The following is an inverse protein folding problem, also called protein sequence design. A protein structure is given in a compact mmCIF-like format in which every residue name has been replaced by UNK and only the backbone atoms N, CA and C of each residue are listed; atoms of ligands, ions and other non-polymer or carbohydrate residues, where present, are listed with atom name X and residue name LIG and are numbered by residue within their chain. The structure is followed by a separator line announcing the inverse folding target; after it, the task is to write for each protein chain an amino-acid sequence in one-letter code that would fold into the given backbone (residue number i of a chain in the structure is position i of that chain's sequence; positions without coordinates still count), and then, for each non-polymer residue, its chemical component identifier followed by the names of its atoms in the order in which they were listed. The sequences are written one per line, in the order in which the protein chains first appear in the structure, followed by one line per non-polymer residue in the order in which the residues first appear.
data_IF_072297165256
#
_entry.id   IF_072297165256
#
_cell.length_a   1.000
_cell.length_b   1.000
_cell.length_c   1.000
_cell.angle_alpha   90.00
_cell.angle_beta   90.00
_cell.angle_gamma   90.00
#
_symmetry.space_group_name_H-M   'P 1'
#
loop_
_entity.id
_entity.type
_entity.pdbx_description
1 polymer ?
#
# COMPACT_ATOMS: atom_id res chain seq x y z
N UNK A 1 -27.82 6.86 7.20
CA UNK A 1 -26.93 6.32 6.31
C UNK A 1 -26.25 7.56 5.29
N UNK A 2 -25.15 7.17 5.75
CA UNK A 2 -24.01 8.36 4.89
C UNK A 2 -24.32 7.79 3.36
N UNK A 3 -24.45 8.89 2.85
CA UNK A 3 -24.32 8.90 0.90
C UNK A 3 -23.88 8.09 0.19
N UNK A 4 -24.19 6.67 -0.27
CA UNK A 4 -23.40 6.13 -1.35
C UNK A 4 -22.97 6.86 -1.80
N UNK A 5 -21.58 6.85 -2.45
CA UNK A 5 -20.89 7.61 -3.88
C UNK A 5 -21.48 6.51 -4.51
N UNK A 6 -21.57 7.55 -6.02
CA UNK A 6 -22.23 6.79 -7.33
C UNK A 6 -20.32 6.72 -8.22
N UNK A 7 -20.58 5.29 -9.20
CA UNK A 7 -19.18 4.98 -10.01
C UNK A 7 -18.81 6.35 -10.86
N UNK A 8 -19.92 7.29 -11.15
CA UNK A 8 -19.68 8.83 -11.86
C UNK A 8 -18.83 9.36 -10.49
N UNK A 9 -19.32 9.77 -9.38
CA UNK A 9 -18.78 10.53 -8.34
C UNK A 9 -17.46 9.81 -8.04
N UNK A 10 -17.19 8.41 -7.87
CA UNK A 10 -15.77 8.01 -7.73
C UNK A 10 -15.00 8.42 -8.38
N UNK A 11 -15.07 8.31 -9.93
CA UNK A 11 -14.44 8.71 -11.00
C UNK A 11 -14.20 10.15 -11.10
N UNK A 12 -14.50 10.82 -10.90
CA UNK A 12 -14.74 12.21 -10.76
C UNK A 12 -13.92 12.42 -9.38
N UNK A 13 -13.92 12.38 -8.20
CA UNK A 13 -12.93 12.33 -7.34
C UNK A 13 -11.53 11.92 -7.88
N UNK A 14 -11.44 10.57 -8.11
CA UNK A 14 -9.75 9.54 -8.61
C UNK A 14 -9.37 11.22 -9.63
N UNK A 15 -10.28 11.12 -10.54
CA UNK A 15 -9.42 12.43 -11.52
C UNK A 15 -8.79 13.55 -10.95
N UNK A 16 -9.56 13.87 -9.84
CA UNK A 16 -9.18 15.22 -9.09
C UNK A 16 -8.13 15.13 -8.62
N UNK A 17 -8.23 13.92 -7.61
CA UNK A 17 -6.96 13.29 -7.24
C UNK A 17 -5.49 13.43 -8.09
N UNK A 18 -5.92 12.55 -9.23
CA UNK A 18 -4.58 12.45 -10.36
C UNK A 18 -4.15 14.00 -10.66
N UNK A 19 -4.80 14.94 -11.10
CA UNK A 19 -4.48 16.41 -11.43
C UNK A 19 -3.99 17.02 -10.41
N UNK A 20 -4.39 17.24 -8.75
CA UNK A 20 -3.70 17.41 -7.89
C UNK A 20 -2.61 16.71 -7.09
N UNK A 21 -2.63 15.67 -7.11
CA UNK A 21 -0.97 14.20 -7.01
C UNK A 21 -0.18 15.28 -8.11
N UNK A 22 -0.03 15.02 -9.23
CA UNK A 22 0.94 15.76 -10.47
C UNK A 22 1.12 17.51 -10.25
N UNK A 23 0.14 17.89 -9.75
CA UNK A 23 0.58 19.52 -10.15
C UNK A 23 1.12 20.17 -8.51
N UNK A 24 0.08 19.62 -7.72
CA UNK A 24 0.30 20.35 -6.24
C UNK A 24 1.38 19.39 -5.61
N UNK A 25 1.45 18.12 -5.60
CA UNK A 25 2.19 17.09 -4.44
C UNK A 25 3.25 16.68 -5.37
N UNK A 26 3.40 16.23 -5.96
CA UNK A 26 4.42 15.32 -7.10
C UNK A 26 6.13 16.23 -6.84
N UNK A 27 5.63 17.96 -7.25
CA UNK A 27 6.81 18.62 -7.27
C UNK A 27 8.03 19.18 -5.71
N UNK A 28 6.71 18.81 -4.74
CA UNK A 28 7.40 18.92 -3.47
C UNK A 28 7.99 17.86 -2.70
N UNK A 29 7.40 16.26 -3.15
CA UNK A 29 8.41 15.63 -2.79
C UNK A 29 9.58 15.64 -3.84
N UNK A 30 9.38 15.66 -5.45
CA UNK A 30 10.70 15.19 -6.12
C UNK A 30 12.10 16.72 -5.38
N UNK A 31 11.29 17.94 -5.02
CA UNK A 31 12.58 18.69 -4.49
C UNK A 31 12.52 18.12 -3.30
N UNK A 32 12.40 17.61 -2.53
CA UNK A 32 12.81 17.49 -1.21
C UNK A 32 13.22 15.97 -0.53
N UNK A 33 13.34 15.37 -1.44
CA UNK A 33 14.31 14.07 -1.43
C UNK A 33 16.03 13.96 -1.40
N UNK A 34 15.92 15.17 -1.78
CA UNK A 34 17.29 15.22 -2.04
C UNK A 34 17.80 14.36 -3.44
N UNK A 35 17.31 13.67 -3.91
CA UNK A 35 17.45 12.59 -5.15
C UNK A 35 16.85 13.39 -6.48
N UNK A 36 17.85 13.83 -6.81
CA UNK A 36 17.90 13.69 -8.58
C UNK A 36 18.10 12.73 -9.32
N UNK A 37 17.44 11.54 -10.19
CA UNK A 37 18.09 10.75 -11.03
C UNK A 37 19.54 11.10 -11.16
N UNK A 38 20.00 12.21 -11.39
CA UNK A 38 21.52 12.61 -11.96
C UNK A 38 22.46 13.45 -11.03
N UNK A 39 21.61 13.30 -10.04
CA UNK A 39 22.59 13.83 -8.31
C UNK A 39 22.19 14.06 -7.46
N UNK A 40 22.96 13.56 -6.24
CA UNK A 40 22.60 13.51 -4.89
C UNK A 40 23.02 14.54 -3.76
N UNK A 41 21.99 15.15 -3.30
CA UNK A 41 22.54 16.15 -2.04
C UNK A 41 22.36 15.49 -0.82
N UNK A 42 22.95 15.31 -0.26
CA UNK A 42 23.19 14.69 1.14
C UNK A 42 22.93 15.70 2.34
N UNK A 43 22.61 17.32 2.38
CA UNK A 43 21.89 18.09 3.22
C UNK A 43 20.33 18.40 2.73
N UNK A 44 19.62 17.80 2.40
CA UNK A 44 18.50 17.89 1.59
C UNK A 44 17.95 16.65 2.70
N UNK A 45 18.79 15.44 3.42
CA UNK A 45 18.36 14.28 3.82
C UNK A 45 18.17 13.82 5.20
N UNK A 46 17.90 15.23 6.01
CA UNK A 46 17.06 15.46 7.78
C UNK A 46 16.05 15.16 7.81
N UNK A 47 15.97 13.99 9.05
CA UNK A 47 14.69 13.59 9.79
C UNK A 47 13.88 14.96 9.85
N UNK A 48 14.34 15.92 10.48
CA UNK A 48 13.54 16.95 10.40
C UNK A 48 13.17 17.60 8.85
N UNK A 49 13.82 17.46 8.13
CA UNK A 49 13.24 18.28 7.34
C UNK A 49 11.80 17.35 6.54
N UNK A 50 12.01 15.88 6.46
CA UNK A 50 10.48 14.66 6.38
C UNK A 50 9.76 15.27 7.28
N UNK A 51 9.97 15.47 8.22
CA UNK A 51 8.87 15.41 9.26
C UNK A 51 8.25 16.73 8.84
N UNK A 52 8.66 17.99 8.38
CA UNK A 52 8.08 18.92 8.04
C UNK A 52 7.49 18.67 6.87
N UNK A 53 7.75 18.23 5.50
CA UNK A 53 7.66 17.56 3.56
C UNK A 53 6.32 17.05 4.61
N UNK A 54 6.27 15.72 5.42
CA UNK A 54 5.21 14.99 5.93
C UNK A 54 4.21 15.85 5.95
N UNK A 55 3.91 17.06 7.31
CA UNK A 55 3.63 17.63 7.95
C UNK A 55 2.67 18.77 6.02
N UNK A 56 3.48 19.25 5.68
CA UNK A 56 2.77 19.99 4.58
C UNK A 56 2.12 19.22 3.54
N UNK A 57 2.75 17.73 3.06
CA UNK A 57 1.67 17.56 1.98
C UNK A 57 0.24 16.64 3.00
N UNK A 58 0.61 16.41 3.83
CA UNK A 58 -0.95 16.06 4.69
C UNK A 58 -1.97 17.40 4.85
N UNK A 59 -1.30 18.80 5.49
CA UNK A 59 -1.93 19.71 5.15
C UNK A 59 -2.51 20.28 3.45
N UNK A 60 -1.94 20.30 3.33
CA UNK A 60 -2.17 20.83 1.36
C UNK A 60 -3.82 19.21 0.98
N UNK A 61 -3.49 18.40 1.44
CA UNK A 61 -4.18 17.40 1.34
C UNK A 61 -5.73 17.21 1.62
N UNK A 62 -5.54 17.35 3.34
CA UNK A 62 -6.67 18.29 4.05
C UNK A 62 -7.52 18.84 3.49
N UNK A 63 -6.70 20.50 2.98
CA UNK A 63 -7.51 21.68 2.58
C UNK A 63 -8.20 21.09 1.47
N UNK A 64 -7.73 20.24 0.08
CA UNK A 64 -7.95 19.72 -0.71
C UNK A 64 -9.25 19.09 -0.83
N UNK A 65 -9.18 18.30 0.23
CA UNK A 65 -10.37 17.12 1.00
C UNK A 65 -11.47 18.57 1.21
N UNK A 66 -11.01 19.24 2.07
CA UNK A 66 -12.65 19.49 3.15
C UNK A 66 -12.91 20.35 1.87
N UNK A 67 -11.83 21.40 0.98
CA UNK A 67 -12.70 22.35 -0.17
C UNK A 67 -13.48 21.75 -1.27
N UNK A 68 -13.16 20.69 -1.57
CA UNK A 68 -13.61 20.08 -2.58
C UNK A 68 -14.85 18.89 -2.34
N UNK A 69 -14.45 18.40 -1.39
CA UNK A 69 -15.48 17.16 -0.59
C UNK A 69 -15.72 17.43 1.01
N UNK A 70 -16.27 18.76 1.43
CA UNK A 70 -16.92 18.15 2.85
C UNK A 70 -17.60 17.75 3.41
N UNK A 71 -18.12 16.76 2.78
CA UNK A 71 -18.95 15.66 3.49
C UNK A 71 -17.88 14.07 3.51
N UNK A 72 -17.11 14.45 2.90
CA UNK A 72 -16.50 13.09 3.19
C UNK A 72 -15.04 13.51 4.36
N UNK A 73 -15.14 12.42 5.20
CA UNK A 73 -14.07 12.69 6.49
C UNK A 73 -12.64 12.47 5.56
N UNK A 74 -11.76 12.80 6.80
CA UNK A 74 -10.38 12.92 7.15
C UNK A 74 -9.56 12.58 7.87
N UNK A 75 -8.90 11.22 7.11
CA UNK A 75 -7.61 10.86 8.15
C UNK A 75 -7.01 10.50 7.13
N UNK A 76 -5.19 11.33 8.45
CA UNK A 76 -3.75 11.30 7.74
C UNK A 76 -3.15 10.77 9.29
N UNK A 77 -1.93 10.47 8.38
CA UNK A 77 -0.71 9.68 9.34
C UNK A 77 -0.63 10.85 10.48
N UNK A 78 -0.18 11.61 9.94
CA UNK A 78 0.60 13.02 10.91
C UNK A 78 -0.58 13.89 11.98
N UNK A 79 -2.19 13.59 11.89
CA UNK A 79 -2.94 13.93 12.22
C UNK A 79 -3.47 12.89 13.36
N UNK A 80 -3.61 11.79 12.93
CA UNK A 80 -4.09 10.78 14.12
C UNK A 80 -3.30 10.02 14.97
N UNK A 81 -3.80 10.48 16.14
CA UNK A 81 -3.18 9.94 17.76
C UNK A 81 -3.51 8.28 17.42
N UNK A 82 -2.42 7.77 18.00
CA UNK A 82 -2.08 6.19 18.00
C UNK A 82 -3.27 5.54 18.75
N UNK A 83 -3.74 5.90 19.68
CA UNK A 83 -4.99 5.54 20.18
C UNK A 83 -6.21 5.50 19.68
N UNK A 84 -6.51 6.65 18.44
CA UNK A 84 -7.81 7.05 17.89
C UNK A 84 -8.28 5.47 17.28
N UNK A 85 -9.27 5.27 17.07
CA UNK A 85 -10.44 4.44 16.76
C UNK A 85 -11.12 5.15 15.45
N UNK A 86 -11.09 4.52 14.34
CA UNK A 86 -12.06 5.29 13.49
C UNK A 86 -12.73 4.31 13.00
N UNK A 87 -14.38 5.01 12.95
CA UNK A 87 -15.36 4.17 12.48
C UNK A 87 -15.30 4.51 10.80
N UNK A 88 -14.73 3.50 10.02
CA UNK A 88 -15.02 3.77 8.63
C UNK A 88 -16.23 3.47 7.82
N UNK A 89 -17.32 3.47 8.05
CA UNK A 89 -18.38 3.08 7.83
C UNK A 89 -19.09 4.50 6.79
N UNK A 90 -18.95 5.94 7.39
CA UNK A 90 -19.38 6.27 6.23
C UNK A 90 -17.69 7.35 5.13
N UNK A 91 -17.87 7.39 4.13
CA UNK A 91 -16.93 8.20 2.85
C UNK A 91 -15.50 8.86 4.26
N UNK A 92 -14.89 8.40 3.92
CA UNK A 92 -13.38 8.99 4.65
C UNK A 92 -12.14 8.43 3.79
N UNK A 93 -11.61 9.94 3.87
CA UNK A 93 -10.02 9.84 3.08
C UNK A 93 -9.48 9.29 3.88
N UNK A 94 -8.18 8.06 3.60
CA UNK A 94 -7.06 7.88 4.74
C UNK A 94 -6.32 7.91 3.57
N UNK A 95 -4.74 8.83 4.09
CA UNK A 95 -3.94 9.76 3.62
C UNK A 95 -2.51 9.31 4.46
N UNK A 96 -1.45 8.97 3.47
CA UNK A 96 -0.35 8.38 3.56
C UNK A 96 0.89 9.44 2.72
N UNK A 97 0.99 10.91 3.75
CA UNK A 97 1.55 11.89 3.27
C UNK A 97 3.36 11.80 2.40
N UNK A 98 3.42 10.53 2.83
CA UNK A 98 5.26 10.07 2.45
C UNK A 98 5.10 8.71 2.63
N UNK A 99 4.59 7.93 2.02
CA UNK A 99 4.72 5.91 2.52
C UNK A 99 6.23 5.72 2.10
N UNK A 100 6.67 4.96 3.27
CA UNK A 100 8.37 4.82 2.77
C UNK A 100 9.30 5.71 3.26
N UNK A 101 9.14 6.35 4.58
CA UNK A 101 9.75 7.89 5.22
C UNK A 101 11.40 7.31 4.76
N UNK A 102 11.61 6.07 5.54
CA UNK A 102 13.03 5.90 5.46
C UNK A 102 13.63 5.76 4.08
N UNK A 103 13.10 5.29 3.18
CA UNK A 103 13.32 5.36 1.59
C UNK A 103 13.90 6.64 1.25
N UNK A 104 12.81 7.67 1.47
CA UNK A 104 12.83 9.36 1.28
C UNK A 104 14.20 9.96 2.15
N UNK A 105 14.30 9.56 3.21
CA UNK A 105 15.49 10.75 4.08
C UNK A 105 16.58 10.12 3.13
N UNK A 106 16.95 8.04 2.92
CA UNK A 106 17.93 7.93 2.20
C UNK A 106 18.18 8.29 0.37
N UNK A 107 17.00 9.25 0.38
CA UNK A 107 16.85 9.34 -1.28
C UNK A 107 16.94 7.97 -2.10
N UNK A 108 16.40 6.55 -1.47
CA UNK A 108 16.03 5.62 -2.20
C UNK A 108 14.90 6.07 -3.10
N UNK A 109 14.84 5.76 -4.61
CA UNK A 109 13.74 6.13 -5.10
C UNK A 109 12.11 5.53 -5.10
N UNK A 110 11.85 4.93 -3.97
CA UNK A 110 10.55 4.17 -3.73
C UNK A 110 10.13 4.80 -2.33
N UNK A 111 10.10 5.94 -2.47
CA UNK A 111 8.60 6.52 -1.98
C UNK A 111 7.07 7.03 -2.69
N UNK A 112 5.84 7.33 -1.83
CA UNK A 112 5.09 7.98 -2.49
C UNK A 112 3.94 8.57 -1.70
N UNK A 113 3.26 9.37 -2.27
CA UNK A 113 2.05 9.93 -1.76
C UNK A 113 0.98 8.74 -1.83
N UNK A 114 0.23 8.28 -1.29
CA UNK A 114 -1.11 7.47 -1.23
C UNK A 114 -2.03 8.41 -0.42
N UNK A 115 -3.20 7.88 -1.27
CA UNK A 115 -4.70 8.83 -0.90
C UNK A 115 -5.48 8.04 -1.32
N UNK A 116 -6.42 7.16 -0.48
CA UNK A 116 -7.13 5.98 -0.13
C UNK A 116 -8.57 6.81 0.14
N UNK A 117 -9.60 6.47 -0.16
CA UNK A 117 -11.09 6.69 0.46
C UNK A 117 -11.22 5.13 0.63
N UNK A 118 -12.02 5.30 1.62
CA UNK A 118 -13.05 3.99 2.21
C UNK A 118 -14.67 4.32 2.39
N UNK A 119 -15.21 3.34 2.26
CA UNK A 119 -16.80 3.54 2.57
C UNK A 119 -17.84 2.52 3.14
N UNK A 120 -17.84 2.51 4.17
CA UNK A 120 -18.63 1.18 4.63
C UNK A 120 -17.89 -0.02 5.31
N UNK A 121 -16.60 0.28 5.13
CA UNK A 121 -15.26 -0.44 5.69
C UNK A 121 -14.11 -0.90 4.34
N UNK A 122 -14.82 -0.44 3.63
CA UNK A 122 -14.00 -0.99 2.01
C UNK A 122 -13.60 0.03 1.31
N UNK A 123 -12.40 0.26 0.96
CA UNK A 123 -11.58 0.71 -0.16
C UNK A 123 -12.52 1.12 -1.41
N UNK A 124 -12.71 2.43 -1.88
CA UNK A 124 -13.27 3.15 -3.03
C UNK A 124 -13.08 3.31 -4.26
N UNK A 125 -11.50 4.09 -3.59
CA UNK A 125 -10.92 4.80 -4.40
C UNK A 125 -9.64 4.34 -3.94
N UNK A 126 -8.10 4.60 -4.84
CA UNK A 126 -6.65 4.92 -4.82
C UNK A 126 -6.38 5.14 -5.39
N UNK A 127 -4.87 6.48 -5.03
CA UNK A 127 -4.41 6.76 -6.09
C UNK A 127 -2.83 6.90 -5.61
N UNK A 128 -1.82 6.11 -5.42
CA UNK A 128 -0.66 5.97 -5.54
C UNK A 128 0.66 6.91 -6.34
N UNK A 129 1.13 8.15 -5.93
CA UNK A 129 2.08 8.41 -6.47
C UNK A 129 3.28 8.45 -5.91
N UNK A 130 4.15 7.86 -7.02
CA UNK A 130 5.52 7.89 -7.00
C UNK A 130 6.30 9.42 -8.17
N UNK A 131 6.76 10.35 -7.53
CA UNK A 131 7.24 11.65 -8.43
C UNK A 131 8.57 10.71 -9.10
N UNK A 132 9.34 10.28 -8.16
CA UNK A 132 10.77 10.01 -8.67
C UNK A 132 10.91 9.25 -10.00
N UNK A 133 10.19 8.12 -9.56
CA UNK A 133 10.03 7.07 -10.65
C UNK A 133 8.42 7.59 -11.89
N UNK A 134 8.22 8.92 -11.44
CA UNK A 134 7.15 8.98 -12.60
C UNK A 134 5.85 7.96 -12.76
N UNK A 135 5.37 7.05 -11.45
CA UNK A 135 4.53 6.50 -11.42
C UNK A 135 3.52 6.90 -10.16
N UNK A 136 2.11 7.36 -11.18
CA UNK A 136 0.85 7.19 -10.70
C UNK A 136 0.11 6.05 -11.17
N UNK A 137 -0.44 4.93 -10.08
CA UNK A 137 -1.19 4.35 -10.14
C UNK A 137 -2.51 4.45 -9.14
N UNK A 138 -3.35 4.47 -9.94
CA UNK A 138 -4.71 4.87 -9.47
C UNK A 138 -5.88 3.74 -10.07
N UNK A 139 -7.17 3.72 -9.49
CA UNK A 139 -8.00 3.38 -9.41
C UNK A 139 -9.35 3.64 -8.67
N UNK A 140 -10.94 3.15 -8.52
CA UNK A 140 -11.98 3.27 -8.33
C UNK A 140 -12.58 2.48 -8.78
N UNK A 141 -13.47 2.03 -7.55
CA UNK A 141 -14.47 1.05 -7.47
C UNK A 141 -15.03 0.86 -8.92
N UNK A 142 -15.06 -0.21 -9.68
CA UNK A 142 -15.57 -0.15 -11.00
C UNK A 142 -15.29 0.20 -12.34
N UNK A 143 -14.58 1.12 -11.94
CA UNK A 143 -13.54 1.64 -12.94
C UNK A 143 -12.69 1.35 -13.64
N UNK A 144 -11.72 0.14 -13.15
CA UNK A 144 -10.33 -0.45 -13.54
C UNK A 144 -9.39 0.52 -12.94
N UNK A 145 -8.12 -0.25 -13.26
CA UNK A 145 -6.60 0.39 -12.85
C UNK A 145 -6.15 0.52 -13.63
N UNK A 146 -5.15 1.66 -13.63
CA UNK A 146 -4.44 2.21 -14.26
C UNK A 146 -2.68 2.40 -13.39
N UNK A 147 -1.83 2.45 -14.41
CA UNK A 147 -0.58 3.15 -14.26
C UNK A 147 0.06 4.25 -15.26
N UNK A 148 -0.23 5.48 -14.58
CA UNK A 148 0.26 6.53 -15.74
C UNK A 148 -0.75 6.40 -17.22
N UNK A 149 -2.06 6.99 -16.69
CA UNK A 149 -3.19 7.07 -17.80
C UNK A 149 -3.32 5.31 -18.32
N UNK A 150 -2.06 4.27 -18.78
CA UNK A 150 -2.62 3.17 -18.84
C UNK A 150 -3.66 2.71 -18.14
N UNK A 151 -4.29 1.75 -19.15
CA UNK A 151 -4.28 0.24 -18.20
C UNK A 151 -3.93 -0.65 -17.59
N UNK A 152 -4.11 -1.49 -16.49
CA UNK A 152 -3.31 -2.15 -15.81
C UNK A 152 -3.74 -3.79 -16.61
N UNK A 153 -3.23 -4.26 -17.38
CA UNK A 153 -4.16 -5.43 -18.07
C UNK A 153 -2.23 -6.51 -17.76
N UNK A 154 -2.93 -7.19 -16.38
CA UNK A 154 -1.90 -8.48 -16.28
C UNK A 154 -1.81 -9.32 -17.38
N UNK A 155 -0.78 -9.84 -18.02
CA UNK A 155 -0.95 -11.08 -18.30
C UNK A 155 -0.93 -12.13 -17.25
N UNK A 156 -1.99 -13.01 -17.69
CA UNK A 156 -2.36 -14.62 -17.45
C UNK A 156 -1.44 -15.43 -17.30
N UNK A 157 -1.17 -15.83 -15.92
CA UNK A 157 0.36 -16.61 -15.69
C UNK A 157 -0.20 -17.44 -14.36
N UNK A 158 0.27 -18.84 -14.61
CA UNK A 158 -0.16 -19.74 -13.34
C UNK A 158 0.85 -19.09 -11.95
N UNK A 159 -0.17 -19.28 -11.32
CA UNK A 159 -0.27 -18.15 -9.63
C UNK A 159 0.37 -19.62 -8.60
N UNK A 160 1.35 -19.83 -8.54
CA UNK A 160 1.92 -20.76 -7.48
C UNK A 160 3.53 -19.97 -6.17
N UNK A 161 3.29 -21.14 -5.14
CA UNK A 161 3.95 -20.54 -4.04
C UNK A 161 5.21 -20.76 -4.68
N UNK A 162 5.89 -21.85 -4.99
CA UNK A 162 7.60 -21.99 -5.44
C UNK A 162 7.87 -21.21 -6.37
N UNK A 163 6.58 -20.65 -7.22
CA UNK A 163 7.43 -20.00 -8.18
C UNK A 163 6.69 -18.62 -8.25
N UNK A 164 7.05 -18.38 -7.37
CA UNK A 164 6.13 -16.70 -6.86
C UNK A 164 7.68 -15.73 -6.51
N UNK A 165 7.38 -14.49 -6.81
CA UNK A 165 8.31 -13.62 -5.95
C UNK A 165 7.43 -12.70 -4.81
N UNK A 166 8.07 -12.31 -4.08
CA UNK A 166 7.05 -12.43 -2.78
C UNK A 166 7.71 -10.55 -2.26
N UNK A 167 6.75 -10.01 -1.88
CA UNK A 167 7.64 -8.80 -1.30
C UNK A 167 7.41 -9.14 0.06
N UNK A 168 8.54 -8.68 1.37
CA UNK A 168 8.72 -9.19 2.42
C UNK A 168 9.16 -7.28 3.11
N UNK A 169 8.97 -7.55 4.44
CA UNK A 169 9.49 -6.43 4.99
C UNK A 169 9.80 -6.44 6.36
N UNK A 170 10.99 -6.04 6.78
CA UNK A 170 11.54 -6.17 8.18
C UNK A 170 10.39 -5.50 9.15
N UNK A 171 9.45 -4.37 8.73
CA UNK A 171 8.39 -3.64 9.63
C UNK A 171 9.36 -2.49 10.18
N UNK A 172 8.71 -2.03 11.59
CA UNK A 172 9.40 -1.40 12.69
C UNK A 172 9.79 -1.58 14.00
N UNK A 173 8.80 -2.84 14.70
CA UNK A 173 9.28 -3.26 15.47
C UNK A 173 10.37 -4.08 15.27
N UNK A 174 11.36 -4.29 16.37
CA UNK A 174 12.86 -5.05 15.98
C UNK A 174 12.96 -5.32 17.82
N UNK A 175 12.14 -5.61 18.70
CA UNK A 175 12.44 -6.52 19.71
C UNK A 175 12.58 -8.03 19.27
N UNK A 176 13.82 -8.25 19.28
CA UNK A 176 14.04 -9.55 19.33
C UNK A 176 13.33 -10.87 20.88
N UNK A 177 12.67 -11.59 20.55
CA UNK A 177 12.60 -12.63 21.53
C UNK A 177 11.57 -13.69 21.37
N UNK A 178 11.86 -14.47 21.77
CA UNK A 178 10.36 -15.52 21.46
C UNK A 178 9.17 -15.15 21.75
N UNK A 179 8.63 -15.14 20.37
CA UNK A 179 6.78 -15.00 20.13
C UNK A 179 6.95 -13.36 20.11
N UNK A 180 7.60 -12.46 19.89
CA UNK A 180 7.45 -11.12 18.79
C UNK A 180 7.16 -11.59 18.02
N UNK A 181 6.82 -10.30 17.16
CA UNK A 181 6.35 -9.74 15.91
C UNK A 181 7.65 -10.17 14.78
N UNK A 182 8.83 -9.76 15.34
CA UNK A 182 10.17 -9.72 14.86
C UNK A 182 10.66 -11.20 14.53
N UNK A 183 10.80 -11.54 15.33
CA UNK A 183 11.04 -13.43 15.53
C UNK A 183 10.38 -14.09 14.71
N UNK A 184 9.14 -14.00 14.78
CA UNK A 184 7.73 -14.68 13.66
C UNK A 184 7.90 -14.13 12.37
N UNK A 185 8.29 -13.03 12.05
CA UNK A 185 8.29 -12.76 10.48
C UNK A 185 9.71 -13.13 10.27
N UNK A 186 11.11 -12.85 10.66
CA UNK A 186 12.16 -13.96 9.88
C UNK A 186 11.93 -15.33 10.05
N UNK A 187 11.40 -16.42 11.46
CA UNK A 187 11.27 -17.17 11.15
C UNK A 187 10.39 -17.76 9.61
N UNK A 188 8.72 -16.92 9.42
CA UNK A 188 8.37 -17.17 7.78
C UNK A 188 8.99 -16.84 7.54
N UNK A 189 9.99 -15.99 7.10
CA UNK A 189 11.08 -15.80 5.92
C UNK A 189 11.58 -16.85 5.56
N UNK A 190 12.39 -17.56 6.64
CA UNK A 190 13.33 -18.65 6.68
C UNK A 190 12.67 -20.05 5.91
N UNK A 191 11.30 -20.33 6.29
CA UNK A 191 10.09 -21.33 6.16
C UNK A 191 9.84 -21.03 4.46
N UNK A 192 9.68 -19.56 3.91
CA UNK A 192 9.92 -19.27 2.81
C UNK A 192 10.80 -19.06 1.56
N UNK A 193 12.35 -18.94 2.38
CA UNK A 193 13.19 -18.81 1.60
C UNK A 193 14.17 -20.18 1.85
N UNK A 194 13.90 -21.11 2.31
CA UNK A 194 14.68 -22.00 2.69
C UNK A 194 14.40 -23.34 1.23
N UNK A 195 15.83 -24.14 0.90
CA UNK A 195 15.50 -24.98 0.03
C UNK A 195 13.97 -26.52 1.51
N UNK A 196 14.40 -26.21 2.08
CA UNK A 196 13.55 -27.30 3.36
C UNK A 196 12.28 -26.76 3.08
N UNK A 197 11.85 -25.56 3.21
CA UNK A 197 10.32 -24.69 3.01
C UNK A 197 9.56 -24.40 2.03
N UNK A 198 9.13 -23.43 1.66
CA UNK A 198 8.54 -23.22 0.20
C UNK A 198 9.13 -23.08 -0.91
N UNK A 199 10.97 -22.95 -0.28
CA UNK A 199 11.47 -22.42 -1.87
C UNK A 199 10.89 -21.01 -2.54
N UNK A 200 10.56 -20.18 -2.36
CA UNK A 200 10.21 -18.93 -3.46
C UNK A 200 11.14 -18.84 -4.49
N UNK A 201 10.90 -18.30 -5.61
CA UNK A 201 11.89 -17.63 -6.50
C UNK A 201 12.80 -16.82 -6.07
N UNK A 202 12.16 -16.01 -5.30
CA UNK A 202 12.55 -14.58 -4.24
C UNK A 202 11.99 -13.37 -3.42
N UNK A 203 12.50 -13.01 -2.68
CA UNK A 203 12.08 -11.74 -2.23
C UNK A 203 12.56 -10.68 -3.06
N UNK A 204 11.43 -9.51 -2.10
CA UNK A 204 11.72 -7.78 -2.37
C UNK A 204 11.30 -7.41 -1.28
N UNK A 205 12.41 -6.76 -0.77
CA UNK A 205 11.98 -5.38 0.54
C UNK A 205 12.18 -4.07 -0.58
N UNK A 206 11.47 -3.74 -0.46
CA UNK A 206 11.53 -2.22 -0.93
C UNK A 206 11.22 -0.77 -0.76
N UNK A 207 10.49 -0.94 1.05
CA UNK A 207 10.30 -0.19 1.73
C UNK A 207 9.31 0.79 1.88
N UNK A 208 7.98 0.52 1.25
CA UNK A 208 6.71 1.43 1.11
C UNK A 208 5.70 0.49 0.56
N UNK A 209 4.89 0.30 1.22
CA UNK A 209 3.92 -0.76 1.74
C UNK A 209 2.91 -0.65 0.40
N UNK A 210 2.78 1.09 0.17
CA UNK A 210 1.45 1.34 -0.75
C UNK A 210 2.12 1.10 -2.46
N UNK A 211 3.45 0.86 -2.62
CA UNK A 211 3.94 1.17 -3.51
C UNK A 211 4.34 -0.42 -3.81
N UNK A 212 4.76 -1.28 -2.96
CA UNK A 212 4.72 -2.60 -2.71
C UNK A 212 2.89 -3.49 -3.33
N UNK A 213 2.13 -2.90 -2.67
CA UNK A 213 1.14 -3.48 -3.31
C UNK A 213 0.87 -3.38 -4.52
N UNK A 214 0.97 -1.70 -5.14
CA UNK A 214 0.64 -1.46 -6.42
C UNK A 214 1.72 -2.10 -7.66
N UNK A 215 3.01 -3.01 -7.02
CA UNK A 215 3.73 -3.61 -7.69
C UNK A 215 3.44 -5.18 -7.96
N UNK A 216 2.55 -5.44 -6.81
CA UNK A 216 1.54 -6.38 -7.25
C UNK A 216 0.60 -6.58 -7.88
N UNK A 217 -0.23 -5.39 -8.13
CA UNK A 217 -1.74 -4.82 -8.96
C UNK A 217 -0.85 -4.93 -10.53
N UNK A 218 0.70 -4.63 -10.73
CA UNK A 218 0.91 -5.08 -12.12
C UNK A 218 2.28 -6.03 -12.09
N UNK A 219 1.89 -7.14 -11.64
CA UNK A 219 2.69 -8.62 -11.73
C UNK A 219 3.54 -8.64 -12.08
N UNK A 220 4.36 -7.28 -11.40
CA UNK A 220 6.12 -7.08 -10.54
C UNK A 220 6.73 -8.18 -9.52
N UNK A 221 5.66 -8.71 -9.00
CA UNK A 221 5.78 -9.01 -7.64
C UNK A 221 4.33 -10.41 -7.76
N UNK A 222 4.33 -11.25 -6.72
CA UNK A 222 2.79 -12.19 -6.98
C UNK A 222 2.15 -11.85 -5.90
N UNK A 223 3.14 -11.64 -4.26
CA UNK A 223 2.37 -11.62 -3.52
C UNK A 223 3.17 -10.38 -2.51
N UNK A 224 2.95 -9.50 -1.87
CA UNK A 224 3.10 -8.81 -0.32
C UNK A 224 2.94 -9.26 0.90
N UNK A 225 3.75 -9.66 1.60
CA UNK A 225 3.32 -9.96 2.54
C UNK A 225 3.57 -9.04 4.12
N UNK A 226 2.78 -8.18 4.67
CA UNK A 226 3.40 -7.36 5.98
C UNK A 226 2.64 -7.50 7.11
N UNK A 227 3.24 -7.55 8.22
CA UNK A 227 2.50 -6.75 9.80
C UNK A 227 3.05 -5.67 9.78
N UNK A 228 2.38 -4.58 10.39
CA UNK A 228 2.69 -3.51 11.49
C UNK A 228 2.00 -2.28 10.99
N UNK A 229 1.60 -2.47 9.21
CA UNK A 229 0.55 -1.37 8.16
C UNK A 229 -0.45 -0.75 8.89
N UNK A 230 -0.53 0.32 9.09
CA UNK A 230 -1.93 1.07 9.14
C UNK A 230 -2.91 1.22 7.53
N UNK A 231 -4.06 1.71 8.06
CA UNK A 231 -5.12 1.96 6.87
C UNK A 231 -4.13 2.76 6.05
N UNK A 232 -3.84 3.75 6.25
CA UNK A 232 -2.79 4.96 5.47
C UNK A 232 -2.54 3.96 4.23
N UNK A 233 -1.69 3.59 4.61
CA UNK A 233 -0.46 2.35 4.15
C UNK A 233 -1.00 1.12 2.83
N UNK A 234 -2.19 0.87 3.25
CA UNK A 234 -2.79 -0.26 2.37
C UNK A 234 -4.17 0.69 1.47
N UNK A 235 -5.17 1.84 2.18
CA UNK A 235 -5.82 1.73 1.57
C UNK A 235 -6.42 2.05 0.06
N UNK A 236 -5.37 2.86 -0.34
CA UNK A 236 -5.37 3.32 -1.62
C UNK A 236 -4.72 1.83 -2.79
N UNK A 237 -3.56 1.49 -2.43
CA UNK A 237 -3.23 -0.02 -2.60
C UNK A 237 -3.87 -0.67 -3.32
N UNK A 238 -4.90 -1.32 -1.97
CA UNK A 238 -5.90 -2.06 -1.81
C UNK A 238 -6.71 -2.10 -3.14
N UNK A 239 -7.53 -1.06 -2.93
CA UNK A 239 -8.29 -0.10 -4.10
C UNK A 239 -7.87 -0.83 -5.60
N UNK A 240 -6.93 -0.31 -6.02
CA UNK A 240 -6.04 -0.76 -7.14
C UNK A 240 -5.66 -1.92 -7.34
N UNK A 241 -5.25 -2.78 -6.56
CA UNK A 241 -5.06 -4.14 -6.20
C UNK A 241 -6.37 -5.06 -6.68
N UNK A 242 -7.18 -4.72 -6.02
CA UNK A 242 -9.07 -5.48 -6.28
C UNK A 242 -9.50 -4.57 -7.96
N UNK A 243 -9.13 -3.71 -8.49
CA UNK A 243 -9.40 -3.61 -9.48
C UNK A 243 -8.92 -4.00 -10.41
N UNK A 244 -7.80 -4.43 -10.75
CA UNK A 244 -6.62 -4.82 -11.11
C UNK A 244 -6.81 -6.14 -10.68
N UNK A 245 -7.46 -7.17 -10.40
CA UNK A 245 -8.29 -8.62 -10.43
C UNK A 245 -7.53 -9.07 -9.12
N UNK A 246 -6.61 -8.31 -7.95
CA UNK A 246 -5.98 -9.30 -7.10
C UNK A 246 -6.89 -9.40 -6.08
N UNK A 247 -6.15 -9.74 -5.05
CA UNK A 247 -7.01 -9.89 -3.30
C UNK A 247 -6.08 -9.52 -2.53
N UNK A 248 -6.80 -8.83 -1.35
CA UNK A 248 -5.92 -8.85 0.04
C UNK A 248 -6.90 -9.55 1.00
N UNK A 249 -5.96 -10.50 1.53
CA UNK A 249 -6.80 -10.79 3.42
C UNK A 249 -5.53 -10.89 4.40
N UNK A 250 -6.09 -11.02 4.98
CA UNK A 250 -5.13 -11.08 6.54
C UNK A 250 -3.49 -11.74 6.69
N UNK A 251 -2.63 -11.45 7.07
CA UNK A 251 -1.33 -11.82 7.11
C UNK A 251 -1.15 -12.63 7.75
N UNK A 252 -2.55 -13.49 9.13
CA UNK A 252 -2.45 -14.66 9.22
C UNK A 252 -3.35 -15.74 8.85
N UNK A 253 -3.18 -16.85 9.07
CA UNK A 253 -3.93 -17.97 8.76
C UNK A 253 -5.39 -17.96 9.00
N UNK A 254 -6.58 -17.96 8.02
CA UNK A 254 -8.14 -18.16 8.07
C UNK A 254 -8.09 -16.69 8.28
N UNK A 255 -7.83 -15.80 7.93
CA UNK A 255 -7.97 -14.12 8.10
C UNK A 255 -8.66 -13.76 7.07
N UNK A 256 -9.76 -14.47 6.19
CA UNK A 256 -10.07 -14.27 4.89
C UNK A 256 -10.74 -13.16 4.71
N UNK A 257 -11.35 -12.47 5.53
CA UNK A 257 -12.43 -11.29 5.44
C UNK A 257 -11.96 -10.42 7.04
N UNK A 258 -11.21 -9.24 6.39
CA UNK A 258 -10.77 -8.01 7.26
C UNK A 258 -11.10 -7.09 6.84
N UNK A 259 -11.12 -5.98 8.34
CA UNK A 259 -11.10 -5.03 7.55
C UNK A 259 -10.02 -3.88 7.40
N UNK A 260 -10.04 -2.82 6.92
CA UNK A 260 -8.78 -1.72 6.36
C UNK A 260 -7.88 -1.70 7.50
N UNK A 261 -7.80 -1.85 8.55
CA UNK A 261 -6.99 -1.47 9.99
C UNK A 261 -6.49 -3.01 10.69
N UNK A 262 -6.44 -4.11 9.87
CA UNK A 262 -6.51 -5.44 10.77
C UNK A 262 -5.17 -5.15 10.85
N UNK A 263 -3.88 -4.57 10.38
CA UNK A 263 -2.51 -4.50 10.96
C UNK A 263 -1.71 -5.51 10.34
N UNK A 264 -2.36 -6.53 9.70
CA UNK A 264 -1.76 -7.62 8.91
C UNK A 264 -2.05 -7.96 7.50
N UNK A 265 -1.28 -7.81 6.20
CA UNK A 265 -1.73 -8.08 5.26
C UNK A 265 -1.24 -9.01 4.45
N UNK A 266 -1.80 -9.69 3.04
CA UNK A 266 -1.53 -10.99 2.24
C UNK A 266 -2.04 -10.37 1.04
N UNK A 267 -1.25 -9.56 0.06
CA UNK A 267 -1.91 -8.81 -1.45
C UNK A 267 -1.08 -9.98 -2.04
N UNK A 268 -2.09 -10.36 -2.79
CA UNK A 268 -1.57 -11.31 -3.87
C UNK A 268 -2.28 -10.80 -5.15
N UNK A 269 -1.78 -11.11 -6.31
CA UNK A 269 -1.65 -10.77 -8.19
C UNK A 269 -3.00 -11.05 -8.32
N UNK A 270 -3.41 -10.65 -9.30
CA UNK A 270 -4.62 -11.05 -10.88
C UNK A 270 -3.61 -11.43 -11.18
N UNK A 271 -4.59 -11.98 -12.69
CA UNK A 271 -4.19 -12.39 -13.88
C UNK A 271 -3.44 -13.91 -13.94
N UNK A 272 -5.09 -14.49 -13.40
CA UNK A 272 -4.84 -15.87 -13.18
C UNK A 272 -5.17 -16.83 -14.38
N UNK A 273 -4.87 -18.26 -14.16
CA UNK A 273 -4.71 -19.11 -15.72
C UNK A 273 -6.13 -19.79 -15.15
N UNK A 274 -5.99 -20.46 -13.66
CA UNK A 274 -7.72 -20.76 -12.98
C UNK A 274 -8.45 -19.70 -12.19
N UNK A 275 -9.90 -19.83 -11.66
CA UNK A 275 -10.62 -19.30 -10.69
C UNK A 275 -9.66 -19.36 -9.14
N UNK A 276 -9.06 -20.64 -9.20
CA UNK A 276 -8.72 -20.80 -7.70
C UNK A 276 -7.40 -20.77 -7.57
N UNK A 277 -6.50 -20.19 -8.44
CA UNK A 277 -5.18 -19.75 -7.75
C UNK A 277 -4.56 -19.04 -6.89
N UNK A 278 -5.82 -18.17 -6.40
CA UNK A 278 -5.57 -17.07 -5.69
C UNK A 278 -5.46 -17.69 -3.90
N UNK A 279 -6.59 -18.52 -3.81
CA UNK A 279 -6.82 -19.04 -3.12
C UNK A 279 -6.27 -20.32 -2.34
N UNK A 280 -5.63 -21.53 -3.26
CA UNK A 280 -4.48 -22.24 -3.34
C UNK A 280 -3.21 -21.67 -3.04
N UNK A 281 -2.68 -19.97 -3.57
CA UNK A 281 -1.44 -19.50 -2.89
C UNK A 281 -1.70 -19.34 -1.87
N UNK A 282 -3.04 -18.16 -1.15
CA UNK A 282 -3.04 -18.01 -0.03
C UNK A 282 -2.58 -19.01 0.90
N UNK A 283 -3.64 -20.20 0.76
CA UNK A 283 -3.58 -21.16 2.02
C UNK A 283 -2.09 -21.78 2.01
N UNK A 284 -1.37 -21.80 0.78
CA UNK A 284 -0.15 -22.74 0.89
C UNK A 284 0.54 -21.81 1.51
N UNK A 285 0.80 -20.31 1.10
CA UNK A 285 1.43 -19.34 2.05
C UNK A 285 1.57 -19.48 3.25
N UNK A 286 0.20 -19.30 3.78
CA UNK A 286 -0.30 -19.18 5.26
C UNK A 286 0.21 -20.56 6.17
N UNK A 287 0.39 -21.80 5.39
CA UNK A 287 1.17 -22.78 5.82
C UNK A 287 2.44 -22.81 6.55
N UNK A 288 3.28 -21.22 5.91
CA UNK A 288 4.37 -21.22 5.98
C UNK A 288 4.59 -20.11 7.24
N UNK A 289 3.33 -19.52 7.12
CA UNK A 289 3.21 -18.27 8.36
C UNK A 289 3.68 -18.89 10.06
N UNK A 290 4.60 -18.53 10.84
CA UNK A 290 5.14 -18.93 11.78
C UNK A 290 4.65 -17.75 13.24
N UNK A 291 3.43 -18.46 13.67
CA UNK A 291 2.72 -17.64 14.72
C UNK A 291 1.66 -16.34 13.88
N UNK A 292 1.00 -15.90 14.73
CA UNK A 292 0.27 -14.89 14.52
C UNK A 292 0.84 -13.55 15.04
N UNK A 293 1.19 -12.88 13.70
CA UNK A 293 1.66 -11.48 13.61
C UNK A 293 0.79 -10.80 15.10
N UNK A 294 0.55 -9.83 15.99
CA UNK A 294 -0.20 -9.45 16.62
C UNK A 294 0.21 -7.76 17.02
N UNK A 295 -0.38 -6.79 16.28
CA UNK A 295 -0.31 -5.36 16.31
C UNK A 295 -1.07 -4.27 17.40
#
# INVERSE_FOLDING_TARGET
MAKKLTGEELRKIEQHLIEFLKTDIGPILKNASGTKFDSYDEKVNDVDLVTVVDKKVETLIRKFAEENYPEIKFIGEESLSKDERFDLEDPTFIVDPIDGTTNFIHGFPFSCTSIGVAQGGKPVIGCVYNPHLNQLFHASLGNGAYLNDEPINIEKRTLSLKKSIIGLEGGSEREDGKGTNFTKKFDTYRKLLSDRGAFIHGFRSLGSAAMNICYVSIGYMDAYWEGGCWAWDVCAGWCILNEAGGKIVGGNPGQWNIPINNRSYLAVRGGLVDDDEQEKFIQDFWGFVEGALKY
#
